data_IF_817447788353
#
_entry.id   IF_817447788353
#
_cell.length_a   1.000
_cell.length_b   1.000
_cell.length_c   1.000
_cell.angle_alpha   90.00
_cell.angle_beta   90.00
_cell.angle_gamma   90.00
#
_symmetry.space_group_name_H-M   'P 1'
#
loop_
_entity.id
_entity.type
_entity.pdbx_description
1 polymer ?
#
# COMPACT_ATOMS: atom_id res chain seq x y z
N UNK A 1 5.94 -16.44 22.62
CA UNK A 1 6.16 -15.33 22.90
C UNK A 1 7.53 -14.84 22.17
N UNK A 2 8.38 -15.69 21.54
CA UNK A 2 9.69 -15.37 21.29
C UNK A 2 9.58 -15.54 19.52
N UNK A 3 9.03 -16.29 18.98
CA UNK A 3 9.16 -16.38 17.74
C UNK A 3 8.28 -15.41 16.52
N UNK A 4 7.33 -15.24 17.11
CA UNK A 4 6.29 -14.35 16.10
C UNK A 4 6.93 -12.45 16.54
N UNK A 5 7.57 -12.52 18.02
CA UNK A 5 8.05 -10.98 17.75
C UNK A 5 9.43 -10.98 17.52
N UNK A 6 9.67 -12.37 17.12
CA UNK A 6 11.45 -12.07 16.22
C UNK A 6 10.85 -11.78 15.22
N UNK A 7 10.02 -12.62 14.05
CA UNK A 7 9.51 -12.52 13.32
C UNK A 7 8.79 -10.68 12.81
N UNK A 8 8.86 -9.98 13.84
CA UNK A 8 8.20 -8.82 13.49
C UNK A 8 9.17 -7.78 13.34
N UNK A 9 10.07 -7.77 14.58
CA UNK A 9 11.12 -7.23 14.32
C UNK A 9 11.99 -6.71 13.58
N UNK A 10 11.82 -5.47 13.76
CA UNK A 10 12.85 -4.82 12.37
C UNK A 10 12.02 -4.93 10.98
N UNK A 11 10.79 -5.20 10.74
CA UNK A 11 10.12 -5.03 9.16
C UNK A 11 8.52 -4.36 9.91
N UNK A 12 8.68 -3.32 8.85
CA UNK A 12 7.86 -2.64 8.57
C UNK A 12 6.46 -2.96 8.69
N UNK A 13 6.21 -4.26 7.58
CA UNK A 13 4.72 -4.92 7.87
C UNK A 13 5.14 -6.02 7.46
N UNK A 14 4.69 -6.98 8.66
CA UNK A 14 4.34 -8.56 8.34
C UNK A 14 2.80 -9.06 8.63
N UNK A 15 2.92 -9.98 8.06
CA UNK A 15 1.76 -10.67 7.70
C UNK A 15 1.58 -11.90 7.95
N UNK A 16 1.13 -12.83 8.67
CA UNK A 16 0.93 -13.92 8.80
C UNK A 16 -0.38 -14.75 8.28
N UNK A 17 -0.27 -15.64 7.23
CA UNK A 17 -1.72 -16.07 6.05
C UNK A 17 -1.31 -17.74 6.50
N UNK A 18 -2.26 -18.13 5.58
CA UNK A 18 -2.04 -19.27 4.90
C UNK A 18 -2.74 -19.46 3.55
N UNK A 19 -1.99 -20.11 2.46
CA UNK A 19 -1.83 -20.16 0.94
C UNK A 19 -3.29 -20.85 0.99
N UNK A 20 -4.36 -21.47 1.44
CA UNK A 20 -5.88 -21.32 1.40
C UNK A 20 -6.77 -20.35 1.90
N UNK A 21 -6.28 -19.29 2.46
CA UNK A 21 -7.21 -18.70 2.83
C UNK A 21 -7.72 -16.98 2.17
N UNK A 22 -9.03 -17.06 1.32
CA UNK A 22 -9.25 -15.93 0.71
C UNK A 22 -9.06 -14.34 1.70
N UNK A 23 -9.45 -14.38 2.33
CA UNK A 23 -9.22 -13.06 2.91
C UNK A 23 -7.65 -12.70 2.73
N UNK A 24 -6.67 -13.71 3.69
CA UNK A 24 -5.22 -13.80 3.72
C UNK A 24 -4.29 -13.02 1.98
N UNK A 25 -5.25 -13.15 0.83
CA UNK A 25 -5.05 -13.08 -0.41
C UNK A 25 -5.51 -11.23 -0.24
N UNK A 26 -6.81 -11.21 0.29
CA UNK A 26 -7.15 -9.59 -0.12
C UNK A 26 -6.35 -8.96 0.96
N UNK A 27 -5.86 -9.01 2.29
CA UNK A 27 -5.29 -8.39 2.67
C UNK A 27 -3.72 -7.92 2.14
N UNK A 28 -3.43 -9.04 1.61
CA UNK A 28 -1.90 -9.11 1.20
C UNK A 28 -2.27 -8.07 -0.11
N UNK A 29 -3.15 -8.28 -1.11
CA UNK A 29 -3.00 -7.39 -1.99
C UNK A 29 -3.49 -5.62 -2.00
N UNK A 30 -4.07 -5.83 -0.97
CA UNK A 30 -4.92 -4.47 -0.18
C UNK A 30 -3.62 -3.37 0.22
N UNK A 31 -2.28 -3.91 1.12
CA UNK A 31 -1.29 -3.57 1.49
C UNK A 31 -0.26 -3.32 0.31
N UNK A 32 -0.26 -4.36 -0.59
CA UNK A 32 0.39 -4.10 -1.99
C UNK A 32 -0.11 -2.78 -2.54
N UNK A 33 -1.12 -3.07 -2.64
CA UNK A 33 -1.68 -1.62 -3.79
C UNK A 33 -1.83 -0.03 -3.06
N UNK A 34 -0.92 -0.37 -1.53
CA UNK A 34 -0.76 1.52 -0.91
C UNK A 34 0.75 1.62 -1.66
N UNK A 35 1.22 0.43 -2.50
CA UNK A 35 2.68 0.74 -2.78
C UNK A 35 4.21 -0.22 -1.09
N UNK A 36 3.34 -0.52 -0.19
CA UNK A 36 3.88 -1.59 0.94
C UNK A 36 4.40 -2.52 0.12
N UNK A 37 5.62 -3.17 1.10
CA UNK A 37 6.31 -4.77 0.70
C UNK A 37 6.29 -5.68 1.92
N UNK A 38 4.93 -5.89 2.09
CA UNK A 38 4.75 -6.70 3.38
C UNK A 38 5.22 -7.99 3.39
N UNK A 39 6.12 -8.18 4.54
CA UNK A 39 7.29 -9.42 4.72
C UNK A 39 5.80 -10.95 4.86
N UNK A 40 5.90 -11.58 4.68
CA UNK A 40 4.61 -12.54 4.56
C UNK A 40 5.04 -13.96 4.99
N UNK A 41 4.15 -14.40 5.98
CA UNK A 41 4.75 -15.42 6.19
C UNK A 41 3.33 -16.95 6.43
N UNK A 42 3.12 -17.69 5.42
CA UNK A 42 2.42 -18.55 5.39
C UNK A 42 2.66 -19.73 6.10
N UNK A 43 1.55 -19.66 7.26
CA UNK A 43 1.68 -20.53 8.57
C UNK A 43 1.53 -22.09 8.10
N UNK A 44 1.07 -22.54 7.16
CA UNK A 44 0.79 -23.72 6.15
C UNK A 44 2.05 -24.45 5.41
N UNK A 45 3.00 -23.56 5.67
CA UNK A 45 3.86 -24.17 4.35
C UNK A 45 5.38 -24.22 5.37
N UNK A 46 4.98 -22.89 6.43
CA UNK A 46 6.11 -22.84 7.28
C UNK A 46 6.60 -24.14 8.39
N UNK A 47 8.18 -23.77 8.65
CA UNK A 47 8.52 -24.93 9.60
C UNK A 47 7.92 -24.97 10.64
N UNK A 48 7.72 -24.10 11.24
CA UNK A 48 7.28 -23.57 12.61
C UNK A 48 5.82 -23.04 12.82
N UNK A 49 5.09 -23.51 11.70
CA UNK A 49 3.50 -22.68 11.30
C UNK A 49 2.40 -22.98 12.39
N UNK A 50 2.40 -24.21 13.10
CA UNK A 50 1.89 -24.90 14.07
C UNK A 50 1.85 -23.77 15.76
N UNK A 51 3.27 -23.50 15.64
CA UNK A 51 4.03 -22.81 16.90
C UNK A 51 3.56 -21.58 16.80
N UNK A 52 3.68 -20.35 15.43
CA UNK A 52 3.01 -19.55 14.89
C UNK A 52 1.89 -18.73 15.37
N UNK A 53 1.04 -20.02 14.82
CA UNK A 53 0.02 -20.45 14.93
C UNK A 53 -0.82 -20.37 16.54
N UNK A 54 -0.32 -21.03 17.37
CA UNK A 54 -0.34 -21.11 18.97
C UNK A 54 -0.10 -19.78 19.46
N UNK A 55 1.05 -19.50 18.94
CA UNK A 55 1.33 -18.23 19.65
C UNK A 55 0.61 -16.82 19.18
N UNK A 56 -0.20 -16.66 17.48
CA UNK A 56 -0.65 -15.87 17.31
C UNK A 56 -2.57 -15.68 17.96
N UNK A 57 -2.88 -16.70 18.12
CA UNK A 57 -3.67 -17.21 18.89
C UNK A 57 -3.63 -16.82 20.44
N UNK A 58 -2.41 -16.87 20.84
CA UNK A 58 -1.98 -16.42 22.85
C UNK A 58 -2.05 -14.89 22.58
N UNK A 59 -1.39 -14.36 21.02
CA UNK A 59 -2.03 -12.59 21.14
C UNK A 59 -3.37 -12.51 21.53
N UNK A 60 -4.47 -13.50 20.85
CA UNK A 60 -5.74 -12.67 20.62
C UNK A 60 -6.60 -12.43 19.38
N UNK A 61 -5.34 -13.08 18.54
CA UNK A 61 -6.12 -13.13 16.86
C UNK A 61 -6.87 -14.60 16.51
N UNK A 62 -8.41 -14.26 16.63
CA UNK A 62 -8.96 -14.68 16.38
C UNK A 62 -9.78 -14.30 15.24
N UNK A 63 -9.93 -14.87 14.01
CA UNK A 63 -9.18 -16.37 13.84
C UNK A 63 -7.42 -16.03 13.89
N UNK A 64 -6.31 -16.68 13.78
CA UNK A 64 -5.43 -16.45 13.24
C UNK A 64 -4.26 -16.11 12.87
N UNK A 65 -5.56 -16.20 11.27
CA UNK A 65 -4.88 -15.41 10.03
C UNK A 65 -6.05 -14.96 9.20
N UNK A 66 -5.93 -14.04 8.69
CA UNK A 66 -4.78 -13.10 8.23
C UNK A 66 -4.05 -12.24 9.93
N UNK A 67 -3.16 -12.02 10.13
CA UNK A 67 -2.52 -11.41 11.37
C UNK A 67 -1.68 -10.62 11.14
N UNK A 68 -1.95 -9.36 11.21
CA UNK A 68 -0.81 -8.16 10.61
C UNK A 68 -0.64 -7.53 11.18
N UNK A 69 0.84 -7.33 11.46
CA UNK A 69 1.70 -6.00 12.52
C UNK A 69 2.01 -4.81 10.82
N UNK A 70 2.01 -3.89 12.04
CA UNK A 70 2.28 -2.35 11.45
C UNK A 70 3.55 -2.07 12.48
N UNK A 71 5.04 -1.34 12.23
CA UNK A 71 5.99 -0.99 13.05
C UNK A 71 5.46 -1.98 14.41
N UNK A 72 5.75 -2.68 14.16
CA UNK A 72 5.97 -4.35 14.72
C UNK A 72 4.86 -4.25 16.12
N UNK A 73 3.49 -3.37 16.07
CA UNK A 73 2.33 -3.43 16.70
C UNK A 73 1.54 -4.37 15.80
N UNK A 74 0.96 -5.22 16.64
CA UNK A 74 -0.31 -6.14 16.05
C UNK A 74 -1.51 -5.07 15.51
N UNK A 75 -1.51 -4.86 14.75
CA UNK A 75 -3.02 -4.18 14.37
C UNK A 75 -4.07 -4.98 14.27
N UNK A 76 -4.22 -6.24 13.92
CA UNK A 76 -5.60 -6.76 13.88
C UNK A 76 -5.89 -7.92 12.60
N UNK A 77 -6.81 -8.49 12.49
CA UNK A 77 -6.74 -9.79 11.16
C UNK A 77 -7.29 -8.86 10.12
N UNK A 78 -8.43 -9.54 9.22
CA UNK A 78 -8.79 -8.40 8.34
C UNK A 78 -10.07 -7.66 8.28
N UNK A 79 -10.70 -7.72 9.69
CA UNK A 79 -11.98 -6.47 9.90
C UNK A 79 -11.36 -5.54 10.09
N UNK A 80 -10.27 -5.62 11.08
CA UNK A 80 -9.44 -4.57 11.20
C UNK A 80 -8.70 -3.51 10.34
N UNK A 81 -8.02 -4.37 9.70
CA UNK A 81 -7.48 -3.36 8.52
C UNK A 81 -8.15 -3.30 7.42
N UNK A 82 -9.72 -3.82 7.32
CA UNK A 82 -10.46 -3.13 6.45
C UNK A 82 -10.83 -1.73 6.83
N UNK A 83 -11.72 -1.95 8.30
CA UNK A 83 -12.06 -1.40 9.14
C UNK A 83 -11.09 0.32 8.94
N UNK A 84 -9.88 -0.07 9.26
CA UNK A 84 -8.89 1.41 9.13
C UNK A 84 -8.37 1.83 7.85
N UNK A 85 -8.92 1.04 6.65
CA UNK A 85 -8.88 1.32 5.26
C UNK A 85 -9.97 2.17 4.57
N UNK A 86 -10.79 1.43 5.70
CA UNK A 86 -12.71 2.42 5.21
C UNK A 86 -12.21 4.07 6.42
N UNK A 87 -11.76 4.15 7.03
CA UNK A 87 -11.26 5.16 8.00
C UNK A 87 -10.41 6.29 7.29
N UNK A 88 -10.03 5.66 6.28
CA UNK A 88 -8.24 6.24 5.63
C UNK A 88 -7.75 6.69 6.79
N UNK A 89 -7.32 5.55 7.48
CA UNK A 89 -6.98 5.51 9.02
C UNK A 89 -5.31 4.58 8.35
N UNK A 90 -5.67 3.60 7.71
CA UNK A 90 -4.38 2.43 7.20
C UNK A 90 -3.40 3.24 6.73
N UNK A 91 -3.19 4.20 5.83
CA UNK A 91 -2.57 5.15 4.92
C UNK A 91 -1.33 5.67 6.01
N UNK A 92 -2.02 6.07 7.45
CA UNK A 92 -0.94 6.66 8.52
C UNK A 92 -0.26 5.80 9.17
N UNK A 93 -0.65 4.62 8.94
CA UNK A 93 0.40 3.55 9.89
C UNK A 93 0.98 3.16 8.69
N UNK A 94 0.97 3.01 7.95
CA UNK A 94 1.99 2.48 6.77
C UNK A 94 3.23 3.78 6.86
N UNK A 95 2.57 4.83 6.51
CA UNK A 95 3.49 5.69 6.30
C UNK A 95 4.33 5.54 7.80
N UNK A 96 3.63 5.54 8.90
CA UNK A 96 4.44 5.59 10.39
C UNK A 96 6.05 4.48 10.52
N UNK A 97 5.32 3.78 10.16
CA UNK A 97 6.43 2.38 9.94
C UNK A 97 7.11 2.66 8.73
N UNK A 98 7.39 3.45 8.13
CA UNK A 98 8.30 3.62 6.90
C UNK A 98 7.68 2.58 5.72
N UNK A 99 6.66 1.53 5.92
CA UNK A 99 6.36 0.72 5.20
C UNK A 99 6.29 1.38 3.53
N UNK A 100 5.63 2.35 3.03
CA UNK A 100 5.59 2.83 1.92
C UNK A 100 6.21 4.13 1.99
N UNK A 101 6.61 4.03 0.61
CA UNK A 101 7.41 5.18 0.26
C UNK A 101 6.42 6.50 -0.35
N UNK A 102 6.24 7.26 0.63
CA UNK A 102 5.73 8.32 -0.26
C UNK A 102 6.80 9.41 -0.11
N UNK A 103 7.35 9.47 -1.17
CA UNK A 103 7.62 10.76 -1.79
C UNK A 103 7.23 11.54 -1.63
N UNK A 104 5.84 11.66 -1.84
CA UNK A 104 5.12 12.60 -2.13
C UNK A 104 4.40 13.10 -0.58
N UNK A 105 4.27 12.09 0.63
CA UNK A 105 3.57 13.32 1.82
C UNK A 105 5.25 13.32 2.82
N UNK A 106 6.22 12.85 2.38
CA UNK A 106 7.32 13.34 3.32
C UNK A 106 7.39 14.89 2.83
N UNK A 107 7.02 15.08 1.56
CA UNK A 107 7.62 16.42 1.10
C UNK A 107 6.45 16.92 1.22
N UNK A 108 5.34 17.17 1.21
CA UNK A 108 3.86 17.69 1.80
C UNK A 108 3.25 18.09 0.38
N UNK A 109 3.37 17.21 -0.88
CA UNK A 109 2.23 16.80 -2.04
C UNK A 109 1.12 16.24 -1.59
N UNK A 110 0.08 16.92 -2.15
CA UNK A 110 -1.42 16.63 -2.05
C UNK A 110 -1.93 16.41 -3.31
N UNK A 111 -1.68 15.60 -4.01
CA UNK A 111 -2.05 15.22 -5.35
C UNK A 111 -3.50 15.06 -5.72
N UNK A 112 -4.36 16.26 -6.52
CA UNK A 112 -5.90 15.99 -6.85
C UNK A 112 -5.84 14.76 -7.46
N UNK A 113 -6.93 13.63 -6.93
CA UNK A 113 -7.38 12.71 -7.58
C UNK A 113 -8.77 12.58 -8.12
N UNK A 114 -8.88 12.24 -9.44
CA UNK A 114 -10.18 12.49 -10.01
C UNK A 114 -10.12 10.93 -10.27
N UNK A 115 -11.48 10.01 -9.66
CA UNK A 115 -11.90 8.87 -9.66
C UNK A 115 -12.62 8.78 -11.02
N UNK A 116 -12.37 8.55 -12.14
CA UNK A 116 -13.06 8.91 -13.45
C UNK A 116 -14.42 8.06 -13.31
N UNK A 117 -14.35 5.97 -12.80
CA UNK A 117 -15.46 5.79 -12.73
C UNK A 117 -17.03 6.68 -11.82
N UNK A 118 -16.58 7.29 -10.73
CA UNK A 118 -17.69 8.44 -10.29
C UNK A 118 -17.69 9.77 -10.71
N UNK A 119 -16.55 10.21 -11.39
CA UNK A 119 -16.97 11.37 -12.22
C UNK A 119 -18.09 11.49 -13.31
N UNK A 120 -19.16 13.11 -12.95
CA UNK A 120 -19.82 12.55 -14.38
C UNK A 120 -19.80 12.56 -15.71
N UNK A 121 -18.69 13.27 -15.88
CA UNK A 121 -17.84 13.34 -17.28
C UNK A 121 -16.67 12.24 -17.81
N UNK A 122 -16.54 11.22 -16.52
CA UNK A 122 -15.32 10.18 -16.43
C UNK A 122 -15.31 9.85 -17.90
N UNK A 123 -16.01 9.08 -18.70
CA UNK A 123 -16.11 8.51 -20.17
C UNK A 123 -15.26 9.78 -20.87
N UNK A 124 -15.82 11.03 -20.89
CA UNK A 124 -15.39 11.72 -22.02
C UNK A 124 -13.79 12.17 -21.33
N UNK A 125 -13.63 12.27 -20.29
CA UNK A 125 -12.04 12.44 -19.73
C UNK A 125 -11.50 11.18 -20.09
N UNK A 126 -11.95 10.35 -20.03
CA UNK A 126 -10.96 9.39 -20.78
C UNK A 126 -11.02 9.03 -21.90
N UNK A 127 -11.84 9.53 -22.64
CA UNK A 127 -11.36 9.24 -23.99
C UNK A 127 -10.39 10.80 -24.54
N UNK A 128 -10.42 11.76 -23.88
CA UNK A 128 -9.50 12.68 -24.02
C UNK A 128 -8.43 12.16 -23.73
N UNK A 129 -8.19 11.62 -22.84
CA UNK A 129 -6.54 10.90 -22.30
C UNK A 129 -5.76 10.12 -22.94
N UNK A 130 -7.05 9.06 -23.39
CA UNK A 130 -6.47 8.17 -24.85
C UNK A 130 -6.05 9.02 -26.30
N UNK A 131 -6.60 10.37 -26.45
CA UNK A 131 -6.50 11.21 -27.43
C UNK A 131 -5.11 11.83 -27.08
N UNK A 132 -4.65 11.89 -26.22
CA UNK A 132 -3.38 12.69 -25.48
C UNK A 132 -2.31 11.34 -25.51
N UNK A 133 -2.69 10.11 -25.96
CA UNK A 133 -1.95 8.98 -25.51
C UNK A 133 -1.15 8.50 -24.86
N UNK A 134 -2.70 8.58 -23.84
CA UNK A 134 -2.73 7.63 -22.64
C UNK A 134 -2.99 5.96 -22.82
N UNK A 135 -2.11 5.09 -23.03
CA UNK A 135 -2.71 3.62 -22.93
C UNK A 135 -1.48 2.73 -22.10
N UNK A 136 -2.37 2.22 -21.10
CA UNK A 136 -3.76 2.59 -20.54
C UNK A 136 -4.00 3.84 -20.43
N UNK A 137 -5.43 4.31 -20.29
CA UNK A 137 -5.79 5.34 -19.86
C UNK A 137 -5.30 6.12 -18.32
N UNK A 138 -5.54 5.46 -17.50
CA UNK A 138 -5.33 5.89 -15.99
C UNK A 138 -4.22 4.34 -15.57
N UNK A 139 -3.66 4.69 -14.98
CA UNK A 139 -3.52 6.22 -14.16
C UNK A 139 -3.13 6.89 -15.12
N UNK A 140 -3.80 7.93 -15.32
CA UNK A 140 -2.87 9.18 -16.09
C UNK A 140 -2.12 10.34 -15.15
N UNK A 141 -1.08 10.30 -14.80
CA UNK A 141 -0.59 11.47 -13.45
C UNK A 141 -0.09 12.71 -14.35
N UNK A 142 -0.49 13.79 -13.58
CA UNK A 142 -0.10 15.05 -14.16
C UNK A 142 0.59 16.11 -13.16
N UNK A 143 2.02 16.44 -13.48
CA UNK A 143 2.69 17.01 -12.99
C UNK A 143 3.12 18.43 -13.12
N UNK A 144 2.22 19.86 -12.57
CA UNK A 144 1.76 21.14 -12.87
C UNK A 144 0.35 20.74 -14.16
N UNK A 145 1.54 21.04 -15.09
CA UNK A 145 0.57 21.03 -16.46
C UNK A 145 1.12 20.50 -17.33
N UNK A 146 1.95 19.31 -16.90
CA UNK A 146 2.64 18.15 -18.23
C UNK A 146 2.13 17.11 -17.66
N UNK A 147 1.34 16.68 -18.62
CA UNK A 147 1.65 14.95 -18.69
C UNK A 147 2.86 14.07 -18.43
N UNK A 148 2.70 13.40 -17.41
CA UNK A 148 4.39 12.35 -17.25
C UNK A 148 3.58 11.12 -17.48
N UNK A 149 2.41 10.47 -18.22
CA UNK A 149 1.93 8.86 -18.01
C UNK A 149 1.40 8.17 -17.24
N UNK A 150 1.63 7.36 -17.10
CA UNK A 150 1.08 5.84 -16.05
C UNK A 150 1.56 5.86 -15.24
N UNK A 151 1.84 5.07 -14.70
CA UNK A 151 2.51 3.85 -13.25
C UNK A 151 3.55 4.12 -13.94
N UNK A 152 4.13 2.97 -14.48
CA UNK A 152 5.54 3.14 -15.26
C UNK A 152 6.32 4.15 -15.52
N UNK A 153 6.16 5.04 -15.99
CA UNK A 153 6.77 6.19 -15.96
C UNK A 153 7.36 7.17 -15.06
N UNK A 154 5.85 7.68 -14.00
CA UNK A 154 6.30 7.51 -12.54
C UNK A 154 7.33 6.80 -11.91
N UNK A 155 7.05 5.36 -12.02
CA UNK A 155 8.07 4.82 -11.16
C UNK A 155 9.69 4.89 -11.61
N UNK A 156 9.45 4.68 -13.65
CA UNK A 156 11.35 4.88 -14.19
C UNK A 156 11.33 6.32 -13.69
N UNK A 157 10.87 7.52 -13.30
CA UNK A 157 11.22 9.24 -13.11
C UNK A 157 11.67 8.56 -11.76
N UNK A 158 10.82 8.25 -10.85
CA UNK A 158 11.46 7.73 -9.18
C UNK A 158 12.84 6.64 -9.16
N UNK A 159 12.92 6.19 -10.45
CA UNK A 159 14.00 4.90 -10.35
C UNK A 159 15.25 5.98 -10.90
N UNK A 160 14.79 6.97 -11.52
CA UNK A 160 16.08 7.73 -11.94
C UNK A 160 16.32 9.02 -11.13
N UNK A 161 15.76 9.64 -10.24
CA UNK A 161 16.15 10.14 -9.09
C UNK A 161 15.11 11.62 -9.77
N UNK A 162 14.66 11.40 -10.56
CA UNK A 162 14.29 12.73 -11.70
C UNK A 162 12.49 13.40 -10.77
N UNK A 163 12.16 12.48 -10.06
CA UNK A 163 10.56 12.77 -9.56
C UNK A 163 10.29 13.77 -8.82
N UNK A 164 11.35 14.09 -7.77
CA UNK A 164 11.41 15.13 -6.65
C UNK A 164 11.58 15.96 -7.44
N UNK A 165 12.62 16.17 -8.10
CA UNK A 165 12.90 17.60 -9.16
C UNK A 165 11.52 17.84 -10.20
N UNK A 166 11.05 17.51 -10.24
CA UNK A 166 9.84 17.84 -10.84
C UNK A 166 8.54 18.25 -10.50
N UNK A 167 8.58 17.67 -8.91
CA UNK A 167 7.67 18.48 -8.03
C UNK A 167 8.09 19.64 -7.42
N UNK A 168 9.37 19.49 -7.31
CA UNK A 168 9.79 20.54 -6.33
C UNK A 168 9.52 22.20 -7.52
N UNK A 169 10.06 21.47 -8.82
CA UNK A 169 9.90 22.74 -10.28
C UNK A 169 7.63 23.06 -10.29
N UNK A 170 7.16 22.05 -9.82
CA UNK A 170 5.94 22.31 -10.11
C UNK A 170 4.70 22.44 -8.69
N UNK A 171 5.81 22.97 -7.74
CA UNK A 171 5.75 23.54 -6.99
C UNK A 171 4.47 22.87 -6.23
N UNK A 172 4.69 21.50 -6.22
CA UNK A 172 3.74 20.13 -5.76
C UNK A 172 4.19 19.55 -4.66
N UNK A 173 5.54 19.41 -4.13
CA UNK A 173 6.06 19.79 -2.56
C UNK A 173 6.47 20.84 -1.89
N UNK A 174 6.84 21.12 -1.02
CA UNK A 174 7.32 22.26 0.03
C UNK A 174 8.58 21.08 1.16
N UNK A 175 9.91 21.93 0.53
CA UNK A 175 11.11 21.40 0.85
C UNK A 175 11.23 22.18 2.27
#
# INVERSE_FOLDING_TARGET
>A
MALVTSLVNKRPVVIFSKSSCCMCHTIKTLISNFGANPTVYELDEHPDGKQLEKELRGLGCKPSVPAVFIGEDLIGGANEIMSLHLKGQLVQLLLKANAIWTLISNFGANPTVYELDEHPDGKQLEKELRGLGCNPSVPAVFIGEELIGGANEIMSLHLKGQLVQLLLKANAIWV
#
